data_IF_644487502878
#
_entry.id   IF_644487502878
#
_cell.length_a   1.000
_cell.length_b   1.000
_cell.length_c   1.000
_cell.angle_alpha   90.00
_cell.angle_beta   90.00
_cell.angle_gamma   90.00
#
_symmetry.space_group_name_H-M   'P 1'
#
loop_
_entity.id
_entity.type
_entity.pdbx_description
1 polymer ?
#
# COMPACT_ATOMS: atom_id res chain seq x y z
N UNK A 1 27.32 6.31 -14.65
CA UNK A 1 26.24 5.63 -15.22
C UNK A 1 25.12 5.63 -14.00
N UNK A 2 24.12 6.61 -14.80
CA UNK A 2 23.35 6.94 -14.09
C UNK A 2 21.69 6.14 -13.75
N UNK A 3 22.03 5.43 -12.47
CA UNK A 3 21.00 4.64 -12.11
C UNK A 3 20.14 5.59 -10.88
N UNK A 4 19.05 6.00 -11.75
CA UNK A 4 17.92 6.49 -10.78
C UNK A 4 16.91 5.26 -11.14
N UNK A 5 16.59 4.37 -10.25
CA UNK A 5 15.84 3.29 -10.35
C UNK A 5 14.76 3.71 -10.24
N UNK A 6 14.57 3.43 -11.49
CA UNK A 6 12.71 3.76 -11.29
C UNK A 6 12.39 2.44 -11.39
N UNK A 7 10.99 2.72 -10.10
CA UNK A 7 10.18 1.99 -9.63
C UNK A 7 9.14 1.49 -10.26
N UNK A 8 9.39 0.46 -10.92
CA UNK A 8 8.77 -0.56 -11.88
C UNK A 8 7.37 -1.04 -11.40
N UNK A 9 6.68 -1.33 -11.89
CA UNK A 9 5.41 -2.70 -11.50
C UNK A 9 6.09 -3.29 -10.03
N UNK A 10 7.32 -4.22 -10.94
CA UNK A 10 7.75 -5.14 -9.31
C UNK A 10 8.27 -5.03 -8.38
N UNK A 11 8.28 -3.34 -8.47
CA UNK A 11 9.32 -2.71 -7.18
C UNK A 11 7.96 -2.49 -6.22
N UNK A 12 7.00 -1.76 -6.85
CA UNK A 12 5.53 -1.58 -6.57
C UNK A 12 4.54 -2.69 -5.66
N UNK A 13 4.54 -4.15 -6.15
CA UNK A 13 4.40 -5.23 -5.96
C UNK A 13 4.95 -5.43 -4.76
N UNK A 14 6.47 -5.92 -4.42
CA UNK A 14 7.20 -5.93 -3.58
C UNK A 14 7.05 -5.19 -2.37
N UNK A 15 6.58 -4.04 -2.06
CA UNK A 15 6.27 -2.79 -1.40
C UNK A 15 4.86 -3.08 -0.79
N UNK A 16 3.63 -3.71 -1.89
CA UNK A 16 2.78 -4.08 -1.30
C UNK A 16 2.67 -5.40 -0.62
N UNK A 17 3.66 -5.99 -1.38
CA UNK A 17 3.86 -7.41 -0.32
C UNK A 17 4.31 -7.31 1.40
N UNK A 18 5.06 -6.44 1.37
CA UNK A 18 5.82 -6.33 2.35
C UNK A 18 4.71 -6.26 3.66
N UNK A 19 3.84 -5.27 2.99
CA UNK A 19 2.71 -4.40 4.77
C UNK A 19 2.01 -6.08 4.47
N UNK A 20 2.20 -6.94 3.59
CA UNK A 20 1.15 -7.99 3.85
C UNK A 20 -0.36 -8.26 2.95
N UNK A 21 -0.29 -7.23 2.00
CA UNK A 21 -1.09 -7.17 1.07
C UNK A 21 -1.07 -8.22 -0.14
N UNK A 22 -2.07 -9.32 -0.07
CA UNK A 22 -2.10 -10.19 -1.15
C UNK A 22 -2.41 -10.15 -2.70
N UNK A 23 -0.78 -9.45 -2.92
CA UNK A 23 -0.53 -9.08 -4.78
C UNK A 23 -0.41 -10.34 -5.81
N UNK A 24 -0.80 -10.36 -6.47
CA UNK A 24 -0.15 -11.32 -7.74
C UNK A 24 0.78 -10.78 -8.21
N UNK A 25 1.66 -11.70 -8.86
CA UNK A 25 2.76 -11.05 -9.80
C UNK A 25 2.35 -10.70 -11.17
N UNK A 26 1.29 -11.61 -11.68
CA UNK A 26 0.52 -11.15 -13.27
C UNK A 26 -0.34 -9.95 -12.60
N UNK A 27 -0.69 -9.29 -11.61
CA UNK A 27 -1.59 -8.11 -11.63
C UNK A 27 -0.77 -7.13 -12.17
N UNK A 28 -1.85 -5.86 -12.57
CA UNK A 28 -1.18 -4.41 -13.12
C UNK A 28 -1.44 -3.59 -11.98
N UNK A 29 -0.68 -2.81 -11.60
CA UNK A 29 -0.26 -1.36 -10.93
C UNK A 29 -1.47 -0.95 -10.11
N UNK A 30 -2.42 -0.77 -10.92
CA UNK A 30 -3.98 -0.98 -10.60
C UNK A 30 -4.68 -1.62 -9.81
N UNK A 31 -4.70 -2.81 -10.34
CA UNK A 31 -5.59 -3.79 -9.93
C UNK A 31 -4.17 -4.09 -8.27
N UNK A 32 -3.35 -3.72 -8.13
CA UNK A 32 -2.32 -4.00 -7.12
C UNK A 32 -3.55 -2.57 -6.19
N UNK A 33 -3.46 -1.59 -6.22
CA UNK A 33 -3.67 -0.55 -5.61
C UNK A 33 -4.93 -0.50 -5.25
N UNK A 34 -6.11 -1.37 -6.31
CA UNK A 34 -7.38 -2.09 -5.61
C UNK A 34 -7.39 -2.84 -4.28
N UNK A 35 -6.31 -3.85 -4.81
CA UNK A 35 -6.14 -4.54 -3.57
C UNK A 35 -5.29 -3.70 -2.19
N UNK A 36 -5.00 -2.71 -2.68
CA UNK A 36 -4.19 -1.98 -0.90
C UNK A 36 -5.52 -1.21 -0.46
N UNK A 37 -6.53 -0.93 -2.15
CA UNK A 37 -7.71 0.00 -0.76
C UNK A 37 -8.20 -1.46 -0.26
N UNK A 38 -8.74 -2.03 -0.90
CA UNK A 38 -9.80 -2.95 -0.45
C UNK A 38 -8.92 -3.77 1.01
N UNK A 39 -7.65 -4.03 0.94
CA UNK A 39 -6.68 -4.07 2.32
C UNK A 39 -7.32 -3.24 3.50
N UNK A 40 -6.88 -1.69 3.20
CA UNK A 40 -7.35 -0.63 4.02
C UNK A 40 -8.49 -0.68 4.32
N UNK A 41 -9.29 -0.63 3.85
CA UNK A 41 -11.14 -1.14 4.00
C UNK A 41 -11.46 -2.30 4.95
N UNK A 42 -11.01 -2.94 4.16
CA UNK A 42 -11.33 -4.09 5.24
C UNK A 42 -10.34 -4.28 6.83
N UNK A 43 -9.27 -3.52 6.85
CA UNK A 43 -8.84 -2.99 8.51
C UNK A 43 -9.38 -1.57 9.31
N UNK A 44 -10.32 -0.85 8.73
CA UNK A 44 -11.18 0.09 8.94
C UNK A 44 -12.49 -0.67 9.86
N UNK A 45 -12.98 -1.85 8.70
CA UNK A 45 -14.08 -2.34 9.29
C UNK A 45 -14.05 -2.96 10.71
N UNK A 46 -12.44 -3.60 10.65
CA UNK A 46 -12.33 -4.57 11.55
C UNK A 46 -12.59 -3.98 13.05
N UNK A 47 -11.90 -2.20 12.80
CA UNK A 47 -11.81 -1.19 13.83
C UNK A 47 -13.29 -0.84 14.57
N UNK A 48 -14.36 -0.27 13.85
CA UNK A 48 -15.66 0.14 14.14
C UNK A 48 -15.98 -0.59 14.62
N UNK A 49 -16.22 -1.98 14.51
CA UNK A 49 -17.16 -3.22 15.14
C UNK A 49 -16.76 -3.26 16.59
N UNK A 50 -15.67 -2.67 16.83
CA UNK A 50 -15.06 -3.30 18.52
C UNK A 50 -14.88 -1.95 19.24
N UNK A 51 -15.56 -0.99 19.05
CA UNK A 51 -15.35 0.57 19.85
C UNK A 51 -16.63 0.32 21.37
N UNK A 52 -17.01 -1.33 21.14
CA UNK A 52 -17.88 -1.28 22.78
C UNK A 52 -17.31 -2.42 23.34
N UNK A 53 -15.92 -2.64 23.50
CA UNK A 53 -15.16 -2.92 24.37
C UNK A 53 -13.42 -2.81 24.83
N UNK A 54 -12.60 -2.06 25.80
CA UNK A 54 -11.53 -1.82 25.44
C UNK A 54 -10.56 -3.24 25.99
N UNK A 55 -9.56 -2.66 25.65
CA UNK A 55 -7.67 -3.49 26.31
C UNK A 55 -7.50 -4.32 24.89
N UNK A 56 -6.04 -3.29 24.24
CA UNK A 56 -4.90 -3.89 24.43
C UNK A 56 -4.30 -4.63 23.46
N UNK A 57 -4.88 -4.88 22.31
CA UNK A 57 -4.48 -5.60 20.92
C UNK A 57 -4.06 -5.32 19.66
N UNK A 58 -4.62 -3.74 19.88
CA UNK A 58 -4.56 -2.91 18.76
C UNK A 58 -3.49 -2.17 17.83
N UNK A 59 -1.88 -2.36 18.54
CA UNK A 59 -0.83 -1.91 18.35
C UNK A 59 -0.65 -2.43 16.71
N UNK A 60 -0.30 -3.51 17.06
CA UNK A 60 0.20 -4.49 15.32
C UNK A 60 -0.43 -4.81 14.18
N UNK A 61 -1.72 -3.83 14.21
CA UNK A 61 -2.54 -3.67 13.43
C UNK A 61 -2.40 -2.11 12.66
N UNK A 62 -1.95 -1.17 13.60
CA UNK A 62 -2.09 0.13 13.21
C UNK A 62 -0.79 0.56 12.75
N UNK A 63 0.20 -0.64 13.04
CA UNK A 63 1.62 -0.48 12.50
C UNK A 63 1.23 -0.76 10.97
N UNK A 64 0.92 -1.39 10.64
CA UNK A 64 0.87 -2.24 8.98
C UNK A 64 -0.08 -1.07 8.04
N UNK A 65 -0.98 -0.64 8.93
CA UNK A 65 -1.97 0.71 8.09
C UNK A 65 -0.85 1.52 7.86
N UNK A 66 -0.10 1.88 9.21
CA UNK A 66 1.12 3.14 9.40
C UNK A 66 2.58 2.78 8.37
N UNK A 67 2.82 1.77 8.03
CA UNK A 67 3.71 0.99 6.75
C UNK A 67 3.02 1.30 5.30
N UNK A 68 1.79 1.15 5.07
CA UNK A 68 1.09 1.03 3.97
C UNK A 68 1.41 2.78 3.94
N UNK A 69 0.71 3.65 4.49
CA UNK A 69 0.79 5.34 4.31
C UNK A 69 2.30 5.68 3.94
N UNK A 70 3.21 5.21 4.56
CA UNK A 70 4.93 5.39 4.64
C UNK A 70 5.20 5.21 3.23
N UNK A 71 4.55 4.06 2.53
CA UNK A 71 5.16 3.61 1.68
C UNK A 71 4.73 4.51 0.28
N UNK A 72 3.29 4.63 0.33
CA UNK A 72 2.65 5.72 -0.51
C UNK A 72 3.06 6.80 -0.60
N UNK A 73 3.39 7.77 0.62
CA UNK A 73 4.17 8.98 0.45
C UNK A 73 5.55 8.99 0.25
N UNK A 74 6.39 7.72 0.27
CA UNK A 74 7.84 7.68 -0.36
C UNK A 74 7.51 6.95 -1.88
N UNK A 75 6.95 6.72 -2.11
CA UNK A 75 6.52 6.80 -3.89
C UNK A 75 6.32 8.24 -3.90
N UNK A 76 5.28 9.06 -4.01
CA UNK A 76 4.66 10.05 -3.79
C UNK A 76 5.90 10.86 -3.81
N UNK A 77 6.32 11.21 -3.56
CA UNK A 77 8.00 11.77 -3.21
C UNK A 77 8.80 11.25 -4.30
N UNK A 78 9.07 10.23 -4.62
CA UNK A 78 9.50 9.68 -5.81
C UNK A 78 8.94 9.77 -6.63
N UNK A 79 7.49 10.41 -7.41
CA UNK A 79 7.05 10.20 -8.56
C UNK A 79 7.52 10.63 -9.59
N UNK A 80 8.53 11.08 -9.73
CA UNK A 80 9.77 11.34 -10.30
C UNK A 80 10.34 9.85 -11.31
N UNK A 81 10.27 8.76 -10.26
CA UNK A 81 10.48 7.98 -10.76
C UNK A 81 10.11 6.81 -11.17
N UNK A 82 8.64 7.24 -10.84
CA UNK A 82 7.99 6.03 -11.15
C UNK A 82 7.35 5.86 -12.42
N UNK A 83 6.84 4.64 -12.98
CA UNK A 83 6.60 4.56 -14.27
C UNK A 83 5.12 4.99 -13.97
N UNK A 84 4.17 5.74 -15.22
CA UNK A 84 3.35 5.94 -15.76
C UNK A 84 1.78 5.36 -15.10
N UNK A 85 2.21 4.07 -15.57
CA UNK A 85 0.86 2.95 -14.55
C UNK A 85 0.90 2.72 -12.94
N UNK A 86 2.30 2.56 -12.60
CA UNK A 86 2.33 3.12 -10.87
C UNK A 86 2.00 3.99 -10.91
N UNK A 87 2.41 5.24 -11.38
CA UNK A 87 1.99 6.94 -10.92
C UNK A 87 -0.05 6.85 -10.97
N UNK A 88 -0.32 6.24 -11.90
CA UNK A 88 -1.77 6.27 -11.63
C UNK A 88 -2.61 5.19 -10.83
N UNK A 89 -2.00 4.05 -10.36
CA UNK A 89 -2.13 3.30 -9.93
C UNK A 89 -2.06 3.54 -7.91
N UNK A 90 -1.02 4.88 -7.92
CA UNK A 90 -0.51 5.32 -6.57
C UNK A 90 -1.63 6.49 -6.35
N UNK A 91 -2.39 7.35 -7.59
CA UNK A 91 -2.89 7.71 -7.11
C UNK A 91 -5.02 7.48 -6.90
N UNK A 92 -5.11 6.29 -6.50
CA UNK A 92 -5.78 5.75 -6.56
C UNK A 92 -5.72 5.59 -5.16
N UNK A 93 -4.77 5.32 -4.87
CA UNK A 93 -4.65 5.13 -3.19
C UNK A 93 -4.76 6.18 -2.48
N UNK A 94 -4.27 7.23 -3.19
CA UNK A 94 -4.67 8.83 -2.23
C UNK A 94 -5.91 9.40 -1.77
#
# INVERSE_FOLDING_TARGET
MMIADLVDQDDFYRLLQSVGIAVESHWTPGQCAQAALDWRCNYKESYEKSSNKSSDNNSANVDKANELDKIISELKQNEVLLLPEVKEALQMLL
#
